data_IF_634396152464
#
_entry.id   IF_634396152464
#
_cell.length_a   1.000
_cell.length_b   1.000
_cell.length_c   1.000
_cell.angle_alpha   90.00
_cell.angle_beta   90.00
_cell.angle_gamma   90.00
#
_symmetry.space_group_name_H-M   'P 1'
#
loop_
_entity.id
_entity.type
_entity.pdbx_description
1 polymer ?
#
# COMPACT_ATOMS: atom_id res chain seq x y z
N UNK A 1 -27.78 -70.09 32.83
CA UNK A 1 -27.35 -69.54 30.91
C UNK A 1 -26.25 -68.96 31.26
N UNK A 2 -24.97 -69.51 31.29
CA UNK A 2 -23.68 -69.26 31.28
C UNK A 2 -23.50 -68.47 30.31
N UNK A 3 -23.07 -66.88 30.32
CA UNK A 3 -22.25 -65.69 29.23
C UNK A 3 -20.66 -65.94 29.70
N UNK A 4 -19.90 -66.35 28.64
CA UNK A 4 -18.98 -66.40 28.25
C UNK A 4 -18.53 -64.93 28.14
N UNK A 5 -17.16 -64.66 29.07
CA UNK A 5 -16.82 -63.62 28.57
C UNK A 5 -15.45 -63.87 27.91
N UNK A 6 -15.44 -63.45 26.63
CA UNK A 6 -13.54 -63.62 26.27
C UNK A 6 -13.15 -62.08 26.30
N UNK A 7 -11.76 -62.41 27.20
CA UNK A 7 -10.42 -61.33 27.11
C UNK A 7 -10.34 -61.26 25.69
N UNK A 8 -10.23 -60.20 25.22
CA UNK A 8 -9.45 -59.50 24.20
C UNK A 8 -8.03 -58.41 24.40
N UNK A 9 -7.67 -59.01 23.95
CA UNK A 9 -6.02 -58.36 24.80
C UNK A 9 -5.42 -56.96 24.32
N UNK A 10 -4.14 -56.29 24.80
CA UNK A 10 -3.86 -54.93 25.23
C UNK A 10 -3.28 -54.24 23.74
N UNK A 11 -3.99 -53.57 23.09
CA UNK A 11 -3.49 -53.24 21.38
C UNK A 11 -2.78 -51.68 22.31
N UNK A 12 -1.02 -51.95 22.52
CA UNK A 12 -0.24 -51.29 22.58
C UNK A 12 -0.12 -50.02 21.94
N UNK A 13 -0.72 -49.20 21.75
CA UNK A 13 -0.53 -47.80 20.80
C UNK A 13 1.03 -47.89 20.18
N UNK A 14 1.12 -48.06 18.93
CA UNK A 14 2.27 -47.82 18.23
C UNK A 14 2.97 -46.33 18.04
N UNK A 15 4.05 -45.78 19.02
CA UNK A 15 4.70 -44.98 18.63
C UNK A 15 4.59 -44.56 17.20
N UNK A 16 3.77 -42.87 17.09
CA UNK A 16 4.16 -42.56 15.68
C UNK A 16 5.16 -41.52 16.18
N UNK A 17 6.37 -42.02 15.28
CA UNK A 17 7.52 -41.26 14.94
C UNK A 17 7.06 -39.79 14.18
N UNK A 18 7.01 -38.91 14.73
CA UNK A 18 7.38 -37.76 14.00
C UNK A 18 8.13 -37.22 12.91
N UNK A 19 7.69 -37.85 11.52
CA UNK A 19 9.12 -37.36 10.45
C UNK A 19 8.92 -35.66 10.88
N UNK A 20 9.95 -35.23 11.26
CA UNK A 20 10.39 -33.56 11.19
C UNK A 20 10.78 -33.40 9.64
N UNK A 21 9.76 -33.48 8.70
CA UNK A 21 9.86 -32.84 7.65
C UNK A 21 9.95 -31.41 7.41
N UNK A 22 11.12 -30.57 8.17
CA UNK A 22 11.75 -29.43 8.23
C UNK A 22 11.28 -29.11 6.73
N UNK A 23 10.37 -28.00 6.41
CA UNK A 23 9.86 -27.02 5.56
C UNK A 23 11.29 -26.82 4.73
N UNK A 24 11.89 -27.07 3.37
CA UNK A 24 12.92 -26.62 2.91
C UNK A 24 13.19 -24.76 2.34
N UNK A 25 12.80 -23.98 3.87
CA UNK A 25 12.58 -23.10 3.64
C UNK A 25 14.20 -22.72 4.29
N UNK A 26 15.43 -22.74 3.24
CA UNK A 26 17.08 -22.56 3.48
C UNK A 26 16.59 -21.19 4.45
N UNK A 27 17.20 -20.80 5.16
CA UNK A 27 17.49 -19.32 5.39
C UNK A 27 19.13 -18.68 4.87
N UNK A 28 19.27 -19.35 3.33
CA UNK A 28 20.51 -19.10 3.11
C UNK A 28 20.24 -18.25 1.33
N UNK A 29 20.10 -17.53 1.23
CA UNK A 29 20.14 -16.44 0.02
C UNK A 29 20.02 -15.29 0.58
N UNK A 30 20.31 -14.47 1.55
CA UNK A 30 20.77 -12.94 1.27
C UNK A 30 21.38 -12.72 0.27
N UNK A 31 20.99 -12.72 -0.91
CA UNK A 31 22.03 -12.06 -1.95
C UNK A 31 21.44 -10.44 -1.65
N UNK A 32 22.80 -10.25 -0.91
CA UNK A 32 23.02 -8.55 -0.86
C UNK A 32 24.02 -8.51 -2.73
N UNK A 33 22.85 -8.13 -3.21
CA UNK A 33 23.42 -7.47 -4.24
C UNK A 33 24.07 -6.27 -3.91
N UNK A 34 24.74 -6.18 -3.46
CA UNK A 34 26.44 -5.67 -3.13
C UNK A 34 26.21 -4.72 -4.89
N UNK A 35 25.02 -3.91 -5.08
CA UNK A 35 25.07 -3.29 -6.60
C UNK A 35 26.67 -2.22 -6.23
N UNK A 36 27.38 -2.02 -7.08
CA UNK A 36 28.71 -1.33 -6.73
C UNK A 36 28.53 -0.03 -7.10
N UNK A 37 28.86 1.13 -5.96
CA UNK A 37 28.43 2.30 -5.96
C UNK A 37 28.12 3.21 -7.10
N UNK A 38 29.31 2.45 -8.20
CA UNK A 38 29.52 3.00 -9.40
C UNK A 38 28.26 2.95 -10.26
N UNK A 39 27.36 2.04 -9.74
CA UNK A 39 26.37 1.78 -10.63
C UNK A 39 25.26 2.42 -10.53
N UNK A 40 25.43 2.88 -8.83
CA UNK A 40 24.50 3.64 -8.40
C UNK A 40 25.01 5.30 -8.57
N UNK A 41 25.88 5.47 -9.05
CA UNK A 41 26.38 7.01 -9.30
C UNK A 41 26.89 6.79 -11.01
N UNK A 42 26.61 6.39 -11.94
CA UNK A 42 26.67 5.91 -13.09
C UNK A 42 24.74 6.49 -13.70
N UNK A 43 24.06 5.52 -12.79
CA UNK A 43 22.33 5.95 -12.95
C UNK A 43 22.27 7.41 -12.63
N UNK A 44 22.71 7.77 -11.16
CA UNK A 44 22.81 9.46 -11.16
C UNK A 44 23.23 10.19 -11.85
N UNK A 45 24.40 10.01 -12.59
CA UNK A 45 25.25 10.99 -13.63
C UNK A 45 24.42 11.51 -14.88
N UNK A 46 23.32 10.20 -15.46
CA UNK A 46 23.06 9.77 -16.79
C UNK A 46 21.38 10.48 -16.30
N UNK A 47 20.15 10.33 -15.53
CA UNK A 47 19.16 10.61 -15.08
C UNK A 47 19.06 11.77 -14.79
N UNK A 48 19.50 12.29 -13.76
CA UNK A 48 19.45 13.63 -12.75
C UNK A 48 19.47 14.80 -13.66
N UNK A 49 20.55 15.03 -14.85
CA UNK A 49 20.36 16.08 -15.88
C UNK A 49 19.14 15.93 -16.49
N UNK A 50 18.49 15.32 -17.08
CA UNK A 50 17.09 14.80 -17.40
C UNK A 50 15.94 15.24 -17.24
N UNK A 51 16.36 15.47 -15.60
CA UNK A 51 15.34 15.98 -14.88
C UNK A 51 15.42 17.48 -14.70
N UNK A 52 16.38 17.58 -14.76
CA UNK A 52 16.62 19.22 -14.40
C UNK A 52 16.84 20.75 -15.30
N UNK A 53 16.73 19.87 -16.73
CA UNK A 53 17.00 20.77 -17.77
C UNK A 53 15.21 20.92 -18.48
N UNK A 54 14.16 20.61 -17.93
CA UNK A 54 12.54 20.84 -18.63
C UNK A 54 11.91 21.65 -17.57
N UNK A 55 12.37 22.40 -17.08
CA UNK A 55 11.79 23.18 -16.44
C UNK A 55 11.95 25.27 -16.80
N UNK A 56 12.12 25.33 -18.44
CA UNK A 56 12.04 26.46 -18.53
C UNK A 56 11.04 26.19 -20.45
N UNK A 57 9.81 26.50 -20.16
CA UNK A 57 9.28 26.70 -21.22
C UNK A 57 7.92 27.09 -20.96
N UNK A 58 7.50 28.36 -21.21
CA UNK A 58 6.57 29.22 -20.51
C UNK A 58 5.46 29.06 -20.80
N UNK A 59 4.56 28.34 -19.90
CA UNK A 59 3.48 27.77 -19.86
C UNK A 59 2.58 29.44 -18.79
N UNK A 60 2.24 30.77 -19.88
CA UNK A 60 1.25 31.51 -19.67
C UNK A 60 0.02 31.10 -20.01
N UNK A 61 -0.95 30.55 -18.68
CA UNK A 61 -2.19 30.63 -18.96
C UNK A 61 -2.60 29.68 -18.06
N UNK A 62 -2.84 30.60 -17.38
CA UNK A 62 -3.70 30.25 -15.97
C UNK A 62 -3.96 31.00 -15.07
N UNK A 63 -4.82 32.07 -14.98
CA UNK A 63 -5.24 32.68 -13.77
C UNK A 63 -6.21 32.45 -12.94
N UNK A 64 -5.51 31.30 -11.83
CA UNK A 64 -5.84 30.50 -10.60
C UNK A 64 -5.05 30.42 -9.86
N UNK A 65 -5.23 32.14 -9.23
CA UNK A 65 -4.75 32.51 -8.30
C UNK A 65 -5.93 32.44 -6.68
N UNK A 66 -6.33 31.11 -6.83
CA UNK A 66 -7.21 30.58 -5.94
C UNK A 66 -6.56 29.58 -4.90
N UNK A 67 -5.38 31.19 -4.16
CA UNK A 67 -4.88 30.18 -3.46
C UNK A 67 -6.12 30.09 -1.78
N UNK A 68 -7.07 30.23 -1.73
CA UNK A 68 -8.12 29.96 -0.93
C UNK A 68 -8.14 28.20 -0.89
N UNK A 69 -7.84 28.14 0.90
CA UNK A 69 -8.39 26.87 0.97
C UNK A 69 -9.95 26.28 1.61
N UNK A 70 -10.10 25.15 1.26
CA UNK A 70 -11.24 24.74 1.21
C UNK A 70 -11.68 24.64 2.80
N UNK A 71 -12.75 25.11 3.27
CA UNK A 71 -12.64 25.47 4.52
C UNK A 71 -13.54 23.37 4.81
N UNK A 72 -13.21 22.83 5.99
CA UNK A 72 -13.50 21.67 5.95
C UNK A 72 -14.27 21.22 7.18
N UNK A 73 -15.50 20.54 7.48
CA UNK A 73 -16.42 19.90 8.37
C UNK A 73 -15.10 18.60 8.82
N UNK A 74 -15.08 18.32 9.81
CA UNK A 74 -14.04 17.24 10.77
C UNK A 74 -15.17 16.39 10.98
N UNK A 75 -15.03 14.93 10.59
CA UNK A 75 -15.66 14.19 11.81
C UNK A 75 -14.72 13.11 11.98
N UNK A 76 -14.39 12.67 13.26
CA UNK A 76 -13.88 11.47 14.19
C UNK A 76 -14.60 10.66 14.42
N UNK A 77 -15.09 9.60 13.80
CA UNK A 77 -15.87 8.55 14.43
C UNK A 77 -15.08 7.52 15.17
N UNK A 78 -13.86 7.70 15.28
CA UNK A 78 -13.19 6.73 15.35
C UNK A 78 -11.79 6.66 15.74
N UNK A 79 -10.46 6.08 16.11
CA UNK A 79 -9.33 5.78 15.54
C UNK A 79 -9.13 5.56 14.35
N UNK A 80 -9.78 4.88 13.95
CA UNK A 80 -10.24 3.92 12.25
C UNK A 80 -10.73 4.63 11.38
N UNK A 81 -11.77 5.50 11.19
CA UNK A 81 -12.49 6.26 10.52
C UNK A 81 -12.52 7.91 10.80
N UNK A 82 -11.84 8.72 10.11
CA UNK A 82 -12.40 10.11 10.16
C UNK A 82 -12.66 10.64 8.54
N UNK A 83 -13.54 11.93 8.65
CA UNK A 83 -13.65 12.44 7.27
C UNK A 83 -12.97 13.87 7.36
N UNK A 84 -12.68 15.10 6.49
CA UNK A 84 -12.82 15.90 5.88
C UNK A 84 -13.44 16.17 4.92
N UNK A 85 -14.40 16.91 4.92
CA UNK A 85 -15.86 17.08 4.29
C UNK A 85 -15.31 18.82 3.73
N UNK A 86 -14.97 19.58 2.32
CA UNK A 86 -15.68 20.72 2.21
C UNK A 86 -16.31 21.49 2.36
N UNK A 87 -17.06 22.42 3.13
CA UNK A 87 -17.87 23.30 2.80
C UNK A 87 -18.60 23.45 1.78
N UNK A 88 -17.61 23.89 0.87
CA UNK A 88 -18.50 23.95 -0.59
C UNK A 88 -19.35 22.91 -1.29
N UNK A 89 -19.09 21.92 -1.15
CA UNK A 89 -19.28 20.77 -1.62
C UNK A 89 -18.57 20.09 -2.37
N UNK A 90 -18.00 18.71 -2.81
CA UNK A 90 -17.23 18.01 -3.26
C UNK A 90 -17.70 17.14 -4.49
N UNK A 91 -16.87 17.25 -5.27
CA UNK A 91 -17.15 16.20 -6.95
C UNK A 91 -16.28 14.77 -6.90
N UNK A 92 -14.82 14.54 -6.20
CA UNK A 92 -14.25 13.63 -5.73
C UNK A 92 -14.37 13.51 -4.74
N UNK A 93 -13.80 11.94 -4.41
CA UNK A 93 -13.47 11.18 -3.09
C UNK A 93 -12.08 10.54 -2.76
N UNK A 94 -10.98 11.45 -2.21
CA UNK A 94 -9.52 10.60 -1.59
C UNK A 94 -10.05 10.11 -0.58
N UNK A 95 -9.51 8.43 -0.73
CA UNK A 95 -9.36 7.42 0.54
C UNK A 95 -8.18 7.77 0.87
N UNK A 96 -7.66 8.09 2.16
CA UNK A 96 -6.11 7.85 2.14
C UNK A 96 -6.38 6.59 3.70
N UNK A 97 -5.06 5.49 3.47
CA UNK A 97 -4.94 4.73 4.27
C UNK A 97 -3.62 4.73 4.79
N UNK A 98 -3.45 5.12 6.29
CA UNK A 98 -2.58 5.32 7.03
C UNK A 98 -1.34 4.07 7.49
N UNK A 99 -0.28 4.80 7.66
CA UNK A 99 0.40 3.69 8.06
C UNK A 99 0.75 2.78 9.46
N UNK A 100 1.61 2.27 9.48
CA UNK A 100 1.40 1.34 11.03
C UNK A 100 1.46 2.50 11.99
N UNK A 101 0.72 1.70 12.52
CA UNK A 101 0.78 2.93 14.11
C UNK A 101 -0.20 4.29 13.92
N UNK A 102 -0.76 4.40 13.10
CA UNK A 102 -1.26 6.32 12.73
C UNK A 102 -2.56 5.85 12.56
N UNK A 103 -3.65 7.23 13.03
CA UNK A 103 -4.90 7.14 13.67
C UNK A 103 -5.33 7.90 12.24
N UNK A 104 -6.49 7.69 11.95
CA UNK A 104 -7.59 8.06 11.24
C UNK A 104 -7.04 9.64 10.91
N UNK A 105 -6.79 10.39 11.38
CA UNK A 105 -6.87 12.19 11.69
C UNK A 105 -5.25 12.51 11.96
N UNK A 106 -4.65 11.75 11.99
CA UNK A 106 -3.05 12.13 11.86
C UNK A 106 -2.59 12.77 10.86
N UNK A 107 -3.13 13.15 9.25
CA UNK A 107 -2.93 13.79 8.23
C UNK A 107 -3.56 15.07 8.22
N UNK A 108 -4.80 14.96 8.82
CA UNK A 108 -5.87 16.25 8.52
C UNK A 108 -5.38 17.53 8.77
N UNK A 109 -4.19 17.71 9.16
CA UNK A 109 -3.85 19.34 9.31
C UNK A 109 -3.06 19.55 8.19
N UNK A 110 -2.21 18.34 7.48
CA UNK A 110 -1.35 18.40 6.32
C UNK A 110 -2.82 18.75 5.54
N UNK A 111 -4.06 18.01 5.01
CA UNK A 111 -4.71 18.04 4.63
C UNK A 111 -5.58 19.47 3.95
N UNK A 112 -5.65 20.05 5.43
CA UNK A 112 -5.99 21.07 5.60
C UNK A 112 -5.30 21.94 4.88
N UNK A 113 -3.86 22.24 4.58
CA UNK A 113 -2.98 22.73 4.90
C UNK A 113 -2.53 23.30 2.88
N UNK A 114 -2.43 24.84 2.60
CA UNK A 114 -1.86 25.02 1.21
C UNK A 114 -1.13 24.00 0.68
N UNK A 115 -0.33 23.39 1.29
CA UNK A 115 0.97 22.38 0.87
C UNK A 115 0.28 20.77 0.70
N UNK A 116 -0.94 21.05 1.04
CA UNK A 116 -1.58 19.54 0.40
C UNK A 116 -1.78 19.37 -0.99
N UNK A 117 -1.06 18.05 -1.65
CA UNK A 117 -1.40 17.90 -2.70
C UNK A 117 -2.78 17.48 -2.99
N UNK A 118 -4.00 17.16 -2.37
CA UNK A 118 -5.36 17.06 -2.75
C UNK A 118 -6.14 18.08 -3.46
N UNK A 119 -6.66 18.03 -4.35
CA UNK A 119 -7.26 19.10 -5.20
C UNK A 119 -8.21 19.80 -4.50
N UNK A 120 -8.66 20.91 -4.42
CA UNK A 120 -10.09 21.41 -4.13
C UNK A 120 -11.43 20.74 -4.34
N UNK A 121 -12.33 20.88 -4.02
CA UNK A 121 -14.12 20.43 -3.67
C UNK A 121 -13.48 18.56 -3.59
N UNK A 122 -12.64 18.12 -2.80
CA UNK A 122 -12.41 16.32 -2.72
C UNK A 122 -12.73 16.20 -1.43
N UNK A 123 -14.03 15.41 -1.22
CA UNK A 123 -13.66 14.87 0.22
C UNK A 123 -12.97 13.84 0.50
N UNK A 124 -12.56 13.83 1.93
CA UNK A 124 -11.17 12.89 2.28
C UNK A 124 -12.01 11.94 3.36
N UNK A 125 -11.84 10.75 2.73
CA UNK A 125 -12.12 9.45 4.09
C UNK A 125 -10.39 9.13 4.62
N UNK A 126 -10.11 9.43 5.84
CA UNK A 126 -9.10 9.07 5.92
C UNK A 126 -9.40 7.48 7.29
N UNK A 127 -8.56 6.40 7.02
CA UNK A 127 -8.47 5.11 7.99
C UNK A 127 -7.41 4.71 7.95
N UNK A 128 -7.38 4.22 9.32
CA UNK A 128 -6.60 3.24 9.79
C UNK A 128 -6.76 1.89 10.11
N UNK A 129 -5.75 0.96 9.88
CA UNK A 129 -5.83 -0.63 10.44
C UNK A 129 -6.23 -0.56 11.59
N UNK A 130 -6.82 -2.07 11.81
CA UNK A 130 -7.28 -2.44 12.75
C UNK A 130 -6.34 -2.57 14.17
N UNK A 131 -6.67 -2.44 15.23
CA UNK A 131 -5.48 -2.45 16.63
C UNK A 131 -4.97 -4.05 16.52
N UNK A 132 -3.89 -4.14 16.46
CA UNK A 132 -2.77 -5.37 16.36
C UNK A 132 -1.72 -5.16 17.05
N UNK A 133 -1.37 -6.22 18.23
CA UNK A 133 -0.11 -6.37 18.81
C UNK A 133 0.92 -6.73 17.23
N UNK A 134 2.02 -6.00 17.30
CA UNK A 134 2.63 -6.20 15.96
C UNK A 134 3.99 -6.84 16.80
N UNK A 135 4.54 -8.18 15.87
CA UNK A 135 5.65 -9.00 16.37
C UNK A 135 7.14 -8.21 16.02
N UNK A 136 6.80 -7.07 14.88
CA UNK A 136 8.38 -6.32 15.01
C UNK A 136 8.54 -5.16 16.13
N UNK A 137 7.49 -5.00 16.78
CA UNK A 137 7.75 -4.19 17.94
C UNK A 137 7.82 -4.57 19.68
N UNK A 138 7.41 -5.93 19.20
CA UNK A 138 8.31 -6.95 20.60
C UNK A 138 9.16 -7.19 20.66
N UNK A 139 10.40 -6.78 19.53
CA UNK A 139 11.87 -6.80 20.19
C UNK A 139 12.31 -5.63 20.49
N UNK A 140 11.42 -4.37 21.15
CA UNK A 140 11.64 -3.29 21.46
C UNK A 140 10.54 -3.16 22.92
N UNK A 141 10.14 -4.85 23.51
CA UNK A 141 9.19 -4.61 24.69
C UNK A 141 8.14 -3.54 24.51
N UNK A 142 7.08 -3.50 23.17
CA UNK A 142 6.38 -2.78 23.27
C UNK A 142 4.94 -3.84 22.43
N UNK A 143 4.22 -3.91 23.35
CA UNK A 143 2.86 -4.97 23.52
C UNK A 143 1.52 -4.54 23.11
N UNK A 144 1.48 -3.12 23.33
CA UNK A 144 0.33 -2.82 22.87
C UNK A 144 0.28 -2.40 21.44
N UNK A 145 -1.89 -3.12 21.44
CA UNK A 145 -2.55 -3.11 20.36
C UNK A 145 -2.30 -1.62 19.72
N UNK A 146 -1.68 -0.82 18.08
CA UNK A 146 -1.83 -0.10 17.43
C UNK A 146 -2.55 0.10 16.02
N UNK A 147 -2.89 0.45 15.43
CA UNK A 147 -3.15 0.53 14.46
C UNK A 147 -2.45 0.40 13.07
N UNK A 148 -2.75 -0.90 12.49
CA UNK A 148 -2.03 -1.75 11.67
C UNK A 148 -3.11 -2.65 10.48
N UNK A 149 -2.45 -3.04 9.04
CA UNK A 149 -3.24 -3.40 8.13
C UNK A 149 -3.10 -4.85 8.19
N UNK A 150 -1.88 -5.34 8.27
CA UNK A 150 -1.54 -6.83 8.79
C UNK A 150 -0.23 -6.61 9.53
N UNK A 151 0.41 -8.16 10.05
CA UNK A 151 1.74 -8.15 11.25
C UNK A 151 2.60 -8.22 10.57
N UNK A 152 3.71 -7.60 10.94
CA UNK A 152 5.27 -7.98 10.41
C UNK A 152 6.35 -8.51 11.52
N UNK A 153 7.04 -8.99 10.50
CA UNK A 153 7.85 -9.60 11.50
C UNK A 153 9.17 -8.76 12.03
N UNK A 154 10.25 -9.53 12.84
CA UNK A 154 11.40 -8.33 13.29
C UNK A 154 12.08 -7.94 11.97
N UNK A 155 11.96 -8.18 10.82
CA UNK A 155 12.68 -7.70 9.81
C UNK A 155 12.28 -6.86 8.72
N UNK A 156 10.41 -7.02 8.97
CA UNK A 156 9.75 -5.86 8.62
C UNK A 156 9.13 -6.60 7.24
N UNK A 157 8.69 -7.92 7.05
CA UNK A 157 8.33 -8.50 6.20
C UNK A 157 6.83 -9.03 6.79
N UNK A 158 5.88 -9.27 5.83
CA UNK A 158 4.77 -9.94 6.21
C UNK A 158 5.05 -11.26 6.78
N UNK A 159 3.92 -11.21 7.93
CA UNK A 159 4.16 -12.88 8.93
C UNK A 159 3.70 -14.00 8.18
N UNK A 160 3.82 -14.75 7.77
CA UNK A 160 2.80 -16.36 7.06
C UNK A 160 3.39 -17.10 8.30
N UNK A 161 2.33 -16.66 8.95
CA UNK A 161 1.58 -17.37 10.75
C UNK A 161 1.12 -19.23 9.64
N UNK A 162 0.60 -19.53 8.82
CA UNK A 162 0.77 -20.93 8.33
C UNK A 162 0.99 -21.01 6.55
N UNK A 163 2.55 -21.32 7.01
CA UNK A 163 2.35 -21.65 5.12
C UNK A 163 2.02 -22.73 4.54
N UNK A 164 0.99 -23.29 5.38
CA UNK A 164 0.77 -24.58 4.86
C UNK A 164 -0.93 -24.13 4.26
N UNK A 165 -1.88 -22.58 4.57
CA UNK A 165 -2.81 -22.75 3.98
C UNK A 165 -3.75 -21.72 4.25
N UNK A 166 -3.35 -20.37 5.11
CA UNK A 166 -3.95 -18.90 4.82
C UNK A 166 -2.91 -17.93 4.55
N UNK A 167 -1.91 -18.21 3.91
CA UNK A 167 -0.96 -16.90 4.22
C UNK A 167 -1.50 -15.52 3.72
N UNK A 168 -0.83 -14.74 4.56
CA UNK A 168 -1.66 -13.10 4.43
C UNK A 168 -3.23 -13.35 4.97
N UNK A 169 -3.79 -13.81 5.93
CA UNK A 169 -4.61 -13.70 6.38
C UNK A 169 -5.38 -12.24 6.48
N UNK A 170 -4.29 -11.77 7.69
CA UNK A 170 -4.90 -10.51 7.35
C UNK A 170 -4.77 -9.34 6.85
N UNK A 171 -3.75 -9.15 5.79
CA UNK A 171 -3.78 -8.58 4.84
C UNK A 171 -5.02 -8.75 3.75
N UNK A 172 -5.40 -10.32 3.81
CA UNK A 172 -6.74 -10.33 3.10
C UNK A 172 -8.20 -9.90 3.55
N UNK A 173 -8.34 -10.21 5.27
CA UNK A 173 -8.77 -9.33 5.88
C UNK A 173 -9.11 -7.80 6.08
N UNK A 174 -7.91 -7.18 5.95
CA UNK A 174 -7.71 -5.70 5.66
C UNK A 174 -8.25 -5.08 4.03
N UNK A 175 -8.13 -6.31 3.18
CA UNK A 175 -8.27 -5.97 2.08
C UNK A 175 -9.82 -5.73 1.39
N UNK A 176 -10.59 -6.63 1.98
CA UNK A 176 -12.11 -7.16 2.27
C UNK A 176 -12.40 -5.95 2.81
N UNK A 177 -12.43 -5.34 3.95
CA UNK A 177 -12.84 -4.45 4.72
C UNK A 177 -12.27 -3.17 3.76
N UNK A 178 -10.96 -2.79 3.24
CA UNK A 178 -11.42 -1.50 2.82
C UNK A 178 -12.19 -1.58 1.15
N UNK A 179 -12.36 -2.38 0.47
CA UNK A 179 -13.24 -3.29 -0.47
C UNK A 179 -14.79 -2.77 -0.08
N UNK A 180 -15.05 -3.20 1.28
CA UNK A 180 -16.57 -3.00 1.52
C UNK A 180 -16.74 -1.33 2.52
N UNK A 181 -15.55 -0.81 2.49
CA UNK A 181 -15.98 0.73 3.22
C UNK A 181 -16.08 1.73 1.28
N UNK A 182 -15.00 1.20 0.71
CA UNK A 182 -15.10 1.83 -1.06
C UNK A 182 -16.84 1.43 -1.20
N UNK A 183 -17.43 0.54 -0.90
CA UNK A 183 -18.88 0.17 -1.48
C UNK A 183 -19.50 1.06 -1.14
N UNK A 184 -19.73 1.27 0.38
CA UNK A 184 -20.24 1.87 1.48
C UNK A 184 -19.88 3.49 0.87
N UNK A 185 -19.31 3.72 0.60
CA UNK A 185 -18.66 4.89 0.22
C UNK A 185 -19.48 6.00 -1.11
N UNK A 186 -19.18 4.88 -2.13
CA UNK A 186 -19.99 5.15 -3.34
C UNK A 186 -21.12 5.10 -3.69
N UNK A 187 -21.97 3.77 -2.81
CA UNK A 187 -23.70 3.79 -2.40
C UNK A 187 -24.09 5.21 -1.72
N UNK A 188 -23.23 5.70 0.01
CA UNK A 188 -23.57 6.85 0.87
C UNK A 188 -23.85 7.53 0.20
N UNK A 189 -22.89 7.85 -0.62
CA UNK A 189 -22.17 9.44 -1.45
C UNK A 189 -23.16 9.38 -2.90
N UNK A 190 -24.02 8.31 -3.25
CA UNK A 190 -23.98 8.11 -4.72
C UNK A 190 -23.04 8.57 -5.82
N UNK A 191 -21.59 8.14 -5.70
CA UNK A 191 -20.57 8.90 -6.56
C UNK A 191 -20.25 7.38 -7.63
N UNK A 192 -19.90 7.78 -8.50
CA UNK A 192 -18.89 6.95 -9.68
C UNK A 192 -17.89 6.55 -8.54
N UNK A 193 -17.37 5.21 -9.24
CA UNK A 193 -16.11 4.47 -8.57
C UNK A 193 -14.67 5.49 -9.14
N UNK A 194 -15.02 5.64 -10.67
CA UNK A 194 -14.10 6.88 -11.29
C UNK A 194 -14.08 7.85 -10.79
N UNK A 195 -14.47 8.56 -9.73
CA UNK A 195 -14.82 9.70 -8.82
C UNK A 195 -13.73 9.60 -7.59
N UNK A 196 -13.55 7.87 -7.39
CA UNK A 196 -13.18 7.96 -5.98
C UNK A 196 -11.22 7.01 -6.01
N UNK A 197 -10.56 7.70 -5.54
CA UNK A 197 -9.25 8.13 -5.27
C UNK A 197 -8.78 7.28 -4.39
N UNK A 198 -7.55 5.80 -4.26
CA UNK A 198 -7.29 5.57 -3.02
C UNK A 198 -6.07 5.80 -3.13
N UNK A 199 -5.64 5.94 -2.21
CA UNK A 199 -4.13 6.21 -1.72
C UNK A 199 -3.59 5.74 -0.20
N UNK A 200 -2.05 5.71 -0.14
CA UNK A 200 -1.82 5.70 1.10
C UNK A 200 -0.41 5.98 1.58
N UNK A 201 0.32 5.82 2.85
CA UNK A 201 1.69 6.00 3.18
C UNK A 201 2.01 4.61 3.64
N UNK A 202 3.26 4.27 3.56
CA UNK A 202 3.64 3.01 4.14
C UNK A 202 3.06 1.94 3.80
N UNK A 203 2.40 1.20 5.25
CA UNK A 203 2.06 0.05 5.05
C UNK A 203 0.29 0.60 4.64
N UNK A 204 -0.13 1.37 4.72
CA UNK A 204 -1.36 2.49 3.91
C UNK A 204 -0.76 2.17 2.21
N UNK A 205 0.41 2.36 1.42
CA UNK A 205 0.88 2.49 0.26
C UNK A 205 0.87 0.56 -0.29
N UNK A 206 1.69 -0.06 0.49
CA UNK A 206 1.33 -1.21 0.18
C UNK A 206 -0.11 -1.84 0.28
N UNK A 207 -0.72 -1.49 0.87
CA UNK A 207 -2.52 -1.69 1.13
C UNK A 207 -3.32 -1.26 -0.39
N UNK A 208 -2.54 -0.17 -0.90
CA UNK A 208 -3.18 0.63 -1.97
C UNK A 208 -2.80 -0.50 -3.09
N UNK A 209 -1.45 -0.75 -3.29
CA UNK A 209 -0.94 -1.75 -4.50
C UNK A 209 -1.78 -3.06 -4.10
N UNK A 210 -2.40 -3.46 -3.26
CA UNK A 210 -2.68 -4.86 -2.86
C UNK A 210 -4.49 -4.77 -3.24
N UNK A 211 -4.71 -3.51 -2.79
CA UNK A 211 -6.29 -3.29 -3.33
C UNK A 211 -6.40 -3.12 -4.82
N UNK A 212 -5.51 -2.15 -5.38
CA UNK A 212 -5.26 -2.79 -6.58
C UNK A 212 -5.70 -3.84 -7.74
N UNK A 213 -4.63 -4.45 -7.29
CA UNK A 213 -4.41 -6.07 -7.41
C UNK A 213 -5.35 -7.00 -7.70
N UNK A 214 -6.17 -6.48 -6.41
CA UNK A 214 -7.34 -7.41 -6.36
C UNK A 214 -8.57 -6.85 -6.44
N UNK A 215 -8.53 -5.39 -6.96
CA UNK A 215 -10.14 -5.25 -6.47
C UNK A 215 -10.78 -5.66 -8.20
N UNK A 216 -12.11 -5.39 -8.04
CA UNK A 216 -12.71 -5.05 -9.18
C UNK A 216 -13.48 -4.08 -10.17
N UNK A 217 -12.88 -3.15 -9.09
CA UNK A 217 -13.47 -1.41 -9.11
C UNK A 217 -12.36 -0.90 -9.85
N UNK A 218 -12.72 -0.54 -11.17
CA UNK A 218 -12.15 1.14 -11.86
C UNK A 218 -12.01 2.39 -10.85
N UNK A 219 -11.23 2.30 -10.01
CA UNK A 219 -10.85 3.55 -9.17
C UNK A 219 -10.75 4.97 -10.71
N UNK A 220 -10.82 6.07 -10.19
CA UNK A 220 -10.13 7.30 -10.64
C UNK A 220 -8.78 7.37 -10.44
N UNK A 221 -8.03 6.72 -9.45
CA UNK A 221 -6.76 6.47 -9.60
C UNK A 221 -5.97 5.90 -8.66
N UNK A 222 -4.64 5.37 -8.44
CA UNK A 222 -4.11 4.93 -7.19
C UNK A 222 -2.95 5.45 -6.83
N UNK A 223 -2.90 5.74 -5.52
CA UNK A 223 -1.39 6.60 -4.77
C UNK A 223 -0.92 6.12 -3.68
N UNK A 224 0.05 5.17 -3.91
CA UNK A 224 0.96 4.31 -2.99
C UNK A 224 1.85 5.29 -2.96
N UNK A 225 2.32 5.79 -1.50
CA UNK A 225 3.56 6.46 -1.29
C UNK A 225 3.99 5.59 0.11
N UNK A 226 5.60 5.68 -0.79
CA UNK A 226 6.55 4.86 0.09
C UNK A 226 6.12 3.32 0.63
N UNK A 227 5.66 2.41 -0.36
CA UNK A 227 4.76 1.13 0.23
C UNK A 227 5.81 0.44 -1.26
N UNK A 228 5.48 -0.80 -1.06
CA UNK A 228 5.84 -1.94 -1.77
C UNK A 228 4.74 -2.56 -2.76
N UNK A 229 4.95 -3.22 -3.68
CA UNK A 229 3.91 -3.82 -4.66
C UNK A 229 3.93 -5.21 -3.77
N UNK A 230 2.96 -5.70 -3.49
CA UNK A 230 2.82 -7.07 -2.35
C UNK A 230 1.50 -8.09 -3.39
N UNK A 231 1.62 -9.62 -3.32
CA UNK A 231 0.66 -9.99 -4.13
C UNK A 231 0.84 -11.28 -3.19
N UNK A 232 -0.35 -12.07 -2.86
CA UNK A 232 -0.69 -12.76 -1.70
C UNK A 232 0.01 -14.03 -2.89
N UNK A 233 -0.30 -14.42 -4.21
CA UNK A 233 -0.31 -15.66 -4.71
C UNK A 233 1.60 -15.49 -5.00
N UNK A 234 2.38 -14.83 -3.92
CA UNK A 234 3.97 -15.21 -3.98
C UNK A 234 4.40 -14.93 -2.75
N UNK A 235 5.34 -15.09 -2.05
CA UNK A 235 6.27 -15.27 -0.97
C UNK A 235 6.54 -13.40 -0.54
N UNK A 236 6.36 -13.25 0.51
CA UNK A 236 6.60 -11.54 0.55
C UNK A 236 8.43 -11.30 0.11
N UNK A 237 8.47 -10.35 -0.43
CA UNK A 237 9.66 -9.78 -0.90
C UNK A 237 9.92 -10.41 -2.31
N UNK A 238 9.24 -11.55 -3.10
CA UNK A 238 9.64 -12.14 -3.87
C UNK A 238 8.57 -11.18 -5.04
N UNK A 239 9.66 -10.90 -6.08
CA UNK A 239 9.05 -10.48 -7.31
C UNK A 239 9.56 -11.36 -8.26
N UNK A 240 7.89 -12.32 -9.09
CA UNK A 240 7.87 -12.87 -9.88
C UNK A 240 8.81 -12.13 -11.41
N UNK A 241 9.30 -13.68 -11.81
CA UNK A 241 10.08 -13.64 -13.44
C UNK A 241 9.36 -13.64 -14.38
N UNK A 242 8.00 -14.31 -13.90
CA UNK A 242 7.51 -14.66 -14.81
C UNK A 242 5.64 -14.80 -14.46
N UNK A 243 4.59 -13.90 -15.16
CA UNK A 243 3.27 -14.42 -14.42
C UNK A 243 2.77 -15.68 -15.73
N UNK A 244 1.42 -16.50 -14.69
CA UNK A 244 1.08 -17.10 -14.87
C UNK A 244 -0.09 -17.01 -16.52
N UNK A 245 -0.88 -17.26 -17.11
CA UNK A 245 -1.84 -16.65 -18.12
C UNK A 245 -2.81 -16.20 -17.41
N UNK A 246 -3.46 -16.56 -16.03
CA UNK A 246 -4.74 -16.01 -15.29
C UNK A 246 -3.88 -14.63 -14.77
N UNK A 247 -2.40 -14.51 -14.32
CA UNK A 247 -1.99 -13.22 -13.54
C UNK A 247 -1.94 -12.30 -15.02
N UNK A 248 -1.67 -12.80 -15.96
CA UNK A 248 -1.70 -11.99 -17.35
C UNK A 248 -3.01 -11.31 -17.38
N UNK A 249 -4.10 -12.11 -17.32
CA UNK A 249 -5.19 -12.16 -17.66
C UNK A 249 -5.46 -10.65 -16.73
N UNK A 250 -5.47 -11.31 -15.17
CA UNK A 250 -5.74 -9.80 -14.45
C UNK A 250 -5.20 -8.72 -14.82
N UNK A 251 -3.91 -8.56 -14.95
CA UNK A 251 -3.05 -7.54 -14.98
C UNK A 251 -3.59 -6.76 -16.43
N UNK A 252 -3.97 -7.40 -17.73
CA UNK A 252 -4.44 -7.08 -18.92
C UNK A 252 -5.94 -6.12 -18.58
N UNK A 253 -6.78 -6.43 -17.86
CA UNK A 253 -7.83 -6.44 -17.60
C UNK A 253 -7.73 -4.28 -16.46
N UNK A 254 -6.47 -4.74 -15.69
CA UNK A 254 -6.27 -3.12 -15.40
C UNK A 254 -5.34 -2.34 -15.93
N UNK A 255 -4.56 -2.98 -16.87
CA UNK A 255 -3.65 -2.04 -17.51
C UNK A 255 -4.33 -0.59 -17.74
N UNK A 256 -5.19 0.04 -17.96
CA UNK A 256 -5.64 1.38 -18.38
C UNK A 256 -5.94 1.93 -17.07
N UNK A 257 -5.57 1.67 -15.50
CA UNK A 257 -5.77 1.87 -13.96
C UNK A 257 -4.60 3.00 -14.27
N UNK A 258 -5.31 4.26 -13.34
CA UNK A 258 -4.60 5.16 -12.83
C UNK A 258 -3.30 5.32 -12.10
N UNK A 259 -2.38 5.34 -11.93
CA UNK A 259 -1.45 5.00 -10.80
C UNK A 259 0.01 6.00 -10.66
N UNK A 260 0.12 6.48 -9.42
CA UNK A 260 1.10 7.41 -9.56
C UNK A 260 1.73 7.23 -7.92
N UNK A 261 2.32 6.13 -8.43
CA UNK A 261 3.78 6.00 -6.94
C UNK A 261 4.64 6.75 -6.58
N UNK A 262 5.45 7.00 -5.28
CA UNK A 262 6.03 8.05 -4.94
C UNK A 262 7.01 7.28 -3.48
N UNK A 263 8.38 7.25 -4.14
CA UNK A 263 9.26 6.54 -3.00
C UNK A 263 10.54 7.37 -3.10
N UNK A 264 11.15 7.32 -1.39
CA UNK A 264 12.47 8.31 -1.19
C UNK A 264 13.74 7.15 -2.07
N UNK A 265 14.63 7.72 -2.46
CA UNK A 265 16.05 6.85 -2.60
C UNK A 265 16.34 6.12 -1.54
N UNK A 266 16.28 7.07 -0.30
CA UNK A 266 17.11 6.90 1.33
C UNK A 266 16.34 6.50 2.58
N UNK A 267 14.53 5.86 1.85
CA UNK A 267 13.68 5.10 2.42
C UNK A 267 14.69 3.95 3.10
N UNK A 268 14.48 4.30 4.43
CA UNK A 268 15.27 3.42 5.53
C UNK A 268 14.36 2.30 6.30
N UNK A 269 12.75 2.96 6.36
CA UNK A 269 11.85 1.95 6.73
C UNK A 269 11.23 1.00 5.44
N UNK A 270 11.11 1.74 4.98
CA UNK A 270 10.47 0.58 3.35
C UNK A 270 11.66 0.83 2.09
N UNK A 271 12.62 0.23 2.14
CA UNK A 271 13.82 0.06 0.94
C UNK A 271 13.78 0.31 -0.14
N UNK A 272 14.23 1.23 -1.11
CA UNK A 272 13.86 1.28 -2.17
C UNK A 272 14.26 0.25 -3.05
N UNK A 273 15.14 -0.36 -2.87
CA UNK A 273 15.53 -1.58 -4.20
C UNK A 273 14.34 -2.76 -3.58
N UNK A 274 13.83 -2.77 -2.46
CA UNK A 274 12.51 -3.59 -2.16
C UNK A 274 11.33 -3.43 -3.01
N UNK A 275 11.04 -1.65 -3.47
CA UNK A 275 10.40 -1.47 -3.77
C UNK A 275 10.19 -1.36 -5.13
N UNK A 276 10.97 -1.12 -5.78
CA UNK A 276 11.05 -0.48 -7.09
C UNK A 276 10.97 -1.69 -8.13
N UNK A 277 11.57 -2.91 -8.02
CA UNK A 277 11.58 -3.94 -8.89
C UNK A 277 10.21 -4.80 -8.98
N UNK A 278 8.98 -4.31 -7.44
CA UNK A 278 7.50 -4.48 -7.59
C UNK A 278 7.24 -4.03 -8.68
N UNK A 279 6.99 -2.26 -8.43
CA UNK A 279 6.34 -1.51 -9.21
C UNK A 279 6.63 -1.86 -11.33
N UNK A 280 8.02 -2.38 -11.13
CA UNK A 280 8.42 -2.14 -13.01
C UNK A 280 7.58 -3.49 -13.07
N UNK A 281 7.81 -4.13 -12.56
CA UNK A 281 7.24 -6.25 -12.70
C UNK A 281 5.87 -5.79 -12.74
N UNK A 282 5.15 -5.32 -11.71
CA UNK A 282 3.31 -5.73 -12.11
C UNK A 282 2.98 -4.71 -12.86
N UNK A 283 3.42 -2.89 -13.19
CA UNK A 283 2.93 -2.09 -13.82
C UNK A 283 3.51 -1.33 -15.18
N UNK A 284 4.63 -2.09 -15.14
CA UNK A 284 5.48 -1.72 -16.30
C UNK A 284 4.69 -1.06 -17.96
N UNK A 285 3.92 -2.48 -17.92
CA UNK A 285 2.78 -2.38 -18.88
C UNK A 285 1.48 -1.81 -19.23
N UNK A 286 0.92 -0.83 -17.89
CA UNK A 286 0.09 0.11 -17.53
C UNK A 286 0.17 1.69 -18.23
N UNK A 287 -0.71 1.86 -18.88
CA UNK A 287 -0.50 3.16 -20.50
C UNK A 287 -0.34 4.67 -18.98
N UNK A 288 -0.91 4.38 -18.17
CA UNK A 288 -1.13 5.51 -17.04
C UNK A 288 -0.04 5.33 -15.49
N UNK A 289 1.30 4.48 -15.77
CA UNK A 289 1.46 4.15 -14.76
C UNK A 289 3.22 5.63 -14.79
N UNK A 290 2.68 5.99 -13.43
CA UNK A 290 4.44 6.92 -13.19
C UNK A 290 4.67 6.95 -11.48
N UNK A 291 6.48 6.54 -11.72
CA UNK A 291 6.61 6.22 -10.48
C UNK A 291 7.86 7.50 -10.00
N UNK A 292 6.99 8.29 -9.16
CA UNK A 292 8.39 9.56 -8.82
C UNK A 292 9.18 8.73 -8.03
N UNK A 293 10.53 9.40 -8.02
CA UNK A 293 11.66 8.27 -7.33
C UNK A 293 12.23 10.08 -6.77
N UNK A 294 12.90 10.50 -5.40
CA UNK A 294 13.27 11.85 -4.93
C UNK A 294 14.29 10.76 -4.19
N UNK A 295 15.21 12.10 -3.31
CA UNK A 295 16.27 12.10 -2.76
C UNK A 295 16.22 12.52 -1.19
N UNK A 296 16.90 12.40 -0.27
CA UNK A 296 17.52 12.69 0.82
C UNK A 296 15.67 13.37 1.80
N UNK A 297 15.00 12.77 2.08
CA UNK A 297 13.46 12.99 2.70
C UNK A 297 13.56 11.43 3.55
N UNK A 298 13.96 10.49 3.10
CA UNK A 298 13.60 8.81 4.16
C UNK A 298 12.47 8.81 3.87
N UNK A 299 11.72 8.29 4.92
CA UNK A 299 10.49 7.53 5.38
C UNK A 299 9.31 8.90 5.91
N UNK A 300 8.42 9.59 4.35
CA UNK A 300 7.82 10.61 5.39
C UNK A 300 6.83 11.40 3.93
N UNK A 301 5.37 10.98 4.12
CA UNK A 301 4.80 11.73 3.76
C UNK A 301 5.03 13.46 2.87
N UNK A 302 5.00 13.97 4.16
CA UNK A 302 4.32 15.73 4.22
C UNK A 302 5.65 16.77 3.29
N UNK A 303 6.47 15.80 3.79
CA UNK A 303 7.96 16.97 2.99
C UNK A 303 8.71 16.12 2.00
N UNK A 304 7.98 15.51 1.13
CA UNK A 304 7.71 14.77 -0.19
C UNK A 304 7.83 15.81 -1.14
N UNK A 305 9.18 16.43 -2.19
CA UNK A 305 9.59 17.39 -2.93
C UNK A 305 8.16 17.05 -4.24
N UNK A 306 7.88 16.16 -4.17
CA UNK A 306 7.07 15.89 -5.75
C UNK A 306 5.27 15.91 -5.42
N UNK A 307 5.15 16.45 -4.24
CA UNK A 307 3.42 16.87 -3.78
C UNK A 307 3.13 17.81 -4.80
N UNK A 308 3.96 18.37 -5.41
CA UNK A 308 3.35 19.46 -6.57
C UNK A 308 2.81 18.66 -7.90
N UNK A 309 3.43 17.73 -7.91
CA UNK A 309 3.02 16.61 -9.36
C UNK A 309 2.16 16.13 -8.90
N UNK A 310 2.08 15.50 -7.57
CA UNK A 310 1.06 14.33 -7.16
C UNK A 310 -0.44 15.37 -7.57
N UNK A 311 -0.39 16.42 -6.72
CA UNK A 311 -1.25 17.67 -6.79
C UNK A 311 -1.98 17.97 -8.77
N UNK A 312 -0.56 18.11 -9.42
CA UNK A 312 -1.32 18.20 -10.75
C UNK A 312 -1.33 17.06 -11.52
N UNK A 313 -1.31 15.89 -11.36
CA UNK A 313 -2.00 14.69 -11.64
C UNK A 313 -3.17 14.27 -11.41
N UNK A 314 -3.63 14.50 -9.87
CA UNK A 314 -4.28 14.62 -9.47
C UNK A 314 -6.01 15.63 -9.75
N UNK A 315 -5.53 17.05 -10.01
CA UNK A 315 -6.49 17.53 -10.88
C UNK A 315 -6.46 17.43 -12.13
N UNK A 316 -5.78 16.70 -13.18
CA UNK A 316 -6.20 16.48 -14.79
C UNK A 316 -7.08 15.56 -14.59
N UNK A 317 -6.39 14.12 -13.72
CA UNK A 317 -7.36 12.88 -13.35
C UNK A 317 -8.99 13.39 -12.77
N UNK A 318 -9.09 14.04 -12.20
CA UNK A 318 -10.63 14.53 -11.36
C UNK A 318 -11.08 15.52 -12.37
N UNK A 319 -10.20 15.94 -13.31
CA UNK A 319 -11.01 16.80 -14.53
C UNK A 319 -11.83 16.19 -15.57
N UNK A 320 -11.60 15.16 -15.81
CA UNK A 320 -11.43 14.03 -16.59
C UNK A 320 -13.04 13.32 -16.55
#
# INVERSE_FOLDING_TARGET
>A
MEVNIQNNEENTPEKIESTNTKCPCSPKQLMIIIIPIATVLLFCAIFLPIYLTKDDDDDKDSNDNDDTIDEFTEEVVSYKYATLTPKNGYDNIYIHLGGITQTSNVYFDFFKSTSTYIPKRTKIYSLAGTLRVIKFMEQYNYYDPVPCWFNVDASGNLICEDCDGDDFKEAKESLNEILDIIDTIKNDENIDYKKIYLGGFSQGGIMTNYVLLNSRYELGGYLPFSGYVFDHNFPPNYVPTTFTAQQKEILDKRKNYHILASHSFNDETVPYPLSIPGYYTYYKEYTDFKLLSFGLIGHDLITQPTLSIVKTWLKESMGK
#
